data_IF_356255740510
#
_entry.id   IF_356255740510
#
_cell.length_a   1.000
_cell.length_b   1.000
_cell.length_c   1.000
_cell.angle_alpha   90.00
_cell.angle_beta   90.00
_cell.angle_gamma   90.00
#
_symmetry.space_group_name_H-M   'P 1'
#
loop_
_entity.id
_entity.type
_entity.pdbx_description
1 polymer ?
#
# COMPACT_ATOMS: atom_id res chain seq x y z
N UNK A 1 10.50 6.62 2.88
CA UNK A 1 9.83 6.08 2.12
C UNK A 1 8.72 5.79 2.20
N UNK A 2 7.57 5.80 1.42
CA UNK A 2 6.37 5.45 1.60
C UNK A 2 5.28 4.94 0.63
N UNK A 3 4.98 3.35 1.49
CA UNK A 3 4.14 2.52 0.51
C UNK A 3 2.35 2.84 0.59
N UNK A 4 1.93 2.67 -0.63
CA UNK A 4 0.58 3.11 -0.50
C UNK A 4 -0.13 2.03 -1.66
N UNK A 5 -0.82 0.98 -0.80
CA UNK A 5 -1.82 0.03 -1.19
C UNK A 5 -3.08 0.71 -2.11
N UNK A 6 -3.62 0.68 -3.22
CA UNK A 6 -4.78 0.91 -3.70
C UNK A 6 -5.18 -0.61 -4.24
N UNK A 7 -6.32 -1.34 -3.66
CA UNK A 7 -7.55 -2.15 -4.34
C UNK A 7 -8.91 -1.50 -4.12
N UNK A 8 -8.73 -0.24 -4.45
CA UNK A 8 -10.45 0.18 -4.75
C UNK A 8 -11.31 -0.24 -5.51
N UNK A 9 -10.78 -0.95 -7.03
CA UNK A 9 -11.01 -1.24 -8.02
C UNK A 9 -11.01 -3.29 -7.98
N UNK A 10 -12.30 -3.75 -8.13
CA UNK A 10 -12.08 -5.32 -8.19
C UNK A 10 -11.25 -6.17 -9.24
N UNK A 11 -10.89 -7.11 -8.66
CA UNK A 11 -9.23 -7.85 -9.14
C UNK A 11 -8.23 -7.27 -9.86
N UNK A 12 -8.35 -5.84 -9.00
CA UNK A 12 -6.72 -4.56 -9.38
C UNK A 12 -5.90 -4.64 -8.29
N UNK A 13 -4.84 -4.70 -7.87
CA UNK A 13 -4.09 -4.27 -7.04
C UNK A 13 -3.12 -3.17 -7.16
N UNK A 14 -3.03 -1.69 -7.32
CA UNK A 14 -2.17 -1.32 -7.87
C UNK A 14 -1.35 -0.45 -6.34
N UNK A 15 0.22 -0.70 -6.61
CA UNK A 15 1.01 -0.52 -5.52
C UNK A 15 1.58 0.67 -5.39
N UNK A 16 2.63 1.48 -4.76
CA UNK A 16 2.99 2.65 -5.03
C UNK A 16 4.20 3.09 -4.46
N UNK A 17 5.69 3.23 -4.92
CA UNK A 17 5.98 3.68 -3.77
C UNK A 17 6.67 5.76 -3.78
N UNK A 18 6.36 6.12 -2.55
CA UNK A 18 6.39 7.52 -2.76
C UNK A 18 7.88 7.68 -1.93
N UNK A 19 8.87 8.66 -2.16
CA UNK A 19 9.88 9.21 -1.62
C UNK A 19 9.54 10.21 -0.65
N UNK A 20 10.44 10.39 0.85
CA UNK A 20 9.86 11.43 1.51
C UNK A 20 9.44 12.82 0.97
N UNK A 21 9.78 12.92 -0.62
CA UNK A 21 9.37 14.05 -0.60
C UNK A 21 7.84 14.25 -1.95
N UNK A 22 7.49 12.96 -1.11
CA UNK A 22 6.04 12.71 -1.91
C UNK A 22 5.86 12.65 -3.69
N UNK A 23 7.18 12.45 -4.15
CA UNK A 23 7.26 11.68 -5.67
C UNK A 23 7.22 10.35 -5.47
N UNK A 24 6.62 10.35 -6.63
CA UNK A 24 6.53 8.65 -7.17
C UNK A 24 7.58 8.10 -7.48
N UNK A 25 8.58 7.28 -7.02
CA UNK A 25 9.35 6.88 -7.66
C UNK A 25 9.45 5.29 -8.25
N UNK A 26 8.06 4.31 -7.44
CA UNK A 26 7.87 3.44 -8.74
C UNK A 26 6.17 2.98 -8.35
N UNK A 27 5.86 2.33 -9.56
CA UNK A 27 4.44 1.99 -9.47
C UNK A 27 4.27 0.85 -9.86
N UNK A 28 3.60 -0.40 -9.24
CA UNK A 28 3.28 -1.40 -9.93
C UNK A 28 1.66 -2.06 -10.04
N UNK A 29 1.35 -3.01 -10.86
CA UNK A 29 0.00 -3.86 -10.68
C UNK A 29 -0.02 -5.02 -10.81
N UNK A 30 -0.97 -5.74 -10.10
CA UNK A 30 -1.33 -6.78 -10.12
C UNK A 30 -2.75 -7.10 -9.54
N UNK A 31 -3.28 -8.56 -9.63
CA UNK A 31 -4.73 -8.99 -9.42
C UNK A 31 -4.29 -9.05 -8.01
N UNK A 32 -3.15 -9.36 -7.42
CA UNK A 32 -3.18 -9.21 -5.69
C UNK A 32 -2.02 -8.59 -5.31
N UNK A 33 -2.83 -7.73 -3.82
CA UNK A 33 -2.22 -6.63 -3.63
C UNK A 33 -0.36 -7.30 -2.88
N UNK A 34 -0.48 -8.25 -2.94
CA UNK A 34 1.26 -9.23 -2.29
C UNK A 34 2.17 -9.32 -3.36
N UNK A 35 1.22 -10.02 -4.69
CA UNK A 35 2.13 -10.10 -5.67
C UNK A 35 2.57 -8.18 -6.23
N UNK A 36 2.04 -7.78 -6.09
CA UNK A 36 2.74 -6.52 -6.92
C UNK A 36 3.07 -5.32 -5.60
N UNK A 37 3.13 -5.89 -4.28
CA UNK A 37 4.05 -5.47 -3.42
C UNK A 37 5.62 -5.91 -3.93
N UNK A 38 5.41 -7.45 -3.80
CA UNK A 38 6.81 -8.24 -4.13
C UNK A 38 7.56 -7.67 -5.15
N UNK A 39 6.90 -7.31 -6.19
CA UNK A 39 7.24 -7.00 -7.70
C UNK A 39 8.04 -5.70 -7.35
N UNK A 40 6.85 -4.87 -6.56
CA UNK A 40 7.45 -3.40 -6.64
C UNK A 40 9.10 -3.22 -5.71
N UNK A 41 8.78 -4.14 -4.78
CA UNK A 41 9.93 -4.04 -3.97
C UNK A 41 11.21 -4.70 -4.45
N UNK A 42 11.74 -5.74 -5.25
CA UNK A 42 11.97 -6.02 -5.99
C UNK A 42 12.66 -5.09 -7.20
N UNK A 43 11.95 -4.54 -7.61
CA UNK A 43 12.12 -3.69 -8.88
C UNK A 43 12.93 -2.48 -8.43
N UNK A 44 12.60 -2.04 -7.40
CA UNK A 44 13.46 -0.98 -6.47
C UNK A 44 14.46 -1.30 -5.23
N UNK A 45 14.80 -2.53 -5.20
CA UNK A 45 15.51 -3.28 -4.41
C UNK A 45 15.36 -3.06 -2.89
N UNK A 46 14.42 -2.59 -2.85
CA UNK A 46 13.74 -1.85 -1.42
C UNK A 46 13.00 -3.04 -0.71
N UNK A 47 13.55 -2.98 0.82
CA UNK A 47 13.18 -3.77 1.48
C UNK A 47 12.07 -3.56 2.54
N UNK A 48 11.27 -4.75 3.26
CA UNK A 48 10.40 -3.91 4.09
C UNK A 48 10.44 -2.78 4.89
N UNK A 49 11.46 -3.15 5.40
CA UNK A 49 12.66 -2.31 6.63
C UNK A 49 12.42 -1.01 6.29
N UNK A 50 12.83 -0.87 4.93
CA UNK A 50 13.14 0.73 4.61
C UNK A 50 11.97 1.23 4.23
N UNK A 51 11.05 1.15 4.23
CA UNK A 51 10.07 1.86 3.99
C UNK A 51 9.42 2.45 5.68
N UNK A 52 9.18 3.83 5.90
CA UNK A 52 8.94 4.35 7.03
C UNK A 52 7.11 4.16 7.21
N UNK A 53 6.22 4.26 6.24
CA UNK A 53 4.86 4.35 6.53
C UNK A 53 4.37 3.43 5.18
N UNK A 54 3.53 2.48 5.89
CA UNK A 54 2.82 1.44 5.06
C UNK A 54 1.42 2.23 4.96
N UNK A 55 0.50 2.49 3.97
CA UNK A 55 -1.26 2.76 4.07
C UNK A 55 -1.71 1.90 2.86
N UNK A 56 -3.38 2.12 2.83
CA UNK A 56 -4.20 1.49 1.86
C UNK A 56 -4.87 2.97 1.39
N UNK A 57 -5.58 2.92 0.49
CA UNK A 57 -6.57 3.37 0.29
C UNK A 57 -7.92 3.22 1.09
N UNK A 58 -8.57 4.76 1.75
CA UNK A 58 -9.50 4.42 2.72
C UNK A 58 -10.93 4.20 1.70
N UNK A 59 -10.99 4.37 0.62
CA UNK A 59 -11.97 4.71 -0.23
C UNK A 59 -12.53 5.87 -0.45
N UNK A 60 -13.81 6.38 -1.23
CA UNK A 60 -15.04 5.48 -1.53
C UNK A 60 -13.77 3.68 -2.77
N UNK A 61 -14.52 2.91 -2.69
CA UNK A 61 -14.64 1.66 -3.97
C UNK A 61 -14.81 0.31 -3.47
N UNK A 62 -14.20 -0.99 -4.04
CA UNK A 62 -14.72 -1.99 -4.17
C UNK A 62 -14.38 -2.78 -2.27
N UNK A 63 -15.89 -3.08 -2.05
CA UNK A 63 -15.85 -2.90 -0.40
C UNK A 63 -14.90 -4.06 0.30
N UNK A 64 -14.64 -5.22 -0.85
CA UNK A 64 -13.86 -6.22 -0.39
C UNK A 64 -12.36 -5.47 -0.42
N UNK A 65 -12.30 -5.49 -1.76
CA UNK A 65 -10.35 -4.83 -2.36
C UNK A 65 -10.25 -3.75 -1.05
N UNK A 66 -11.24 -3.05 -0.71
CA UNK A 66 -10.74 -2.10 0.58
C UNK A 66 -10.50 -2.91 1.61
N UNK A 67 -10.81 -3.87 2.18
CA UNK A 67 -10.54 -4.52 3.23
C UNK A 67 -9.85 -5.61 3.12
N UNK A 68 -9.20 -5.94 1.99
CA UNK A 68 -7.96 -6.44 2.14
C UNK A 68 -6.88 -6.08 1.54
N UNK A 69 -6.58 -4.00 1.40
CA UNK A 69 -5.83 -3.80 1.28
C UNK A 69 -5.59 -3.45 2.92
N UNK A 70 -6.54 -3.01 3.17
CA UNK A 70 -6.46 -2.70 4.77
C UNK A 70 -6.18 -3.48 5.56
N UNK A 71 -6.40 -4.83 5.65
CA UNK A 71 -5.83 -5.58 6.17
C UNK A 71 -4.22 -6.26 5.96
N UNK A 72 -4.00 -6.10 4.78
CA UNK A 72 -2.67 -6.03 4.21
C UNK A 72 -1.56 -5.38 4.68
N UNK A 73 -2.25 -3.97 4.87
CA UNK A 73 -1.17 -2.87 5.62
C UNK A 73 -0.82 -3.06 6.40
N UNK A 74 -2.33 -3.52 7.47
CA UNK A 74 -2.08 -3.51 8.83
C UNK A 74 -1.27 -4.74 9.47
N UNK A 75 -1.44 -5.84 8.56
CA UNK A 75 -0.50 -7.14 8.84
C UNK A 75 1.07 -6.67 8.84
N UNK A 76 1.11 -5.87 7.66
CA UNK A 76 2.46 -5.67 7.24
C UNK A 76 3.47 -4.63 8.35
N UNK A 77 2.65 -3.72 8.65
CA UNK A 77 2.80 -2.94 9.64
C UNK A 77 2.93 -3.55 11.53
N UNK A 78 2.02 -4.65 11.58
CA UNK A 78 2.24 -5.45 12.67
C UNK A 78 3.04 -5.94 12.83
N UNK A 79 3.65 -6.97 11.46
CA UNK A 79 4.63 -7.88 11.70
C UNK A 79 6.38 -6.66 11.78
N UNK A 80 6.38 -5.57 11.50
CA UNK A 80 7.47 -4.85 11.47
C UNK A 80 7.53 -3.73 12.94
N UNK A 81 6.57 -4.12 13.94
CA UNK A 81 6.27 -3.60 15.21
C UNK A 81 5.82 -2.26 14.45
N UNK A 82 4.84 -1.71 13.73
CA UNK A 82 4.67 -0.38 13.76
C UNK A 82 3.24 -0.64 13.89
N UNK A 83 2.94 1.24 14.19
CA UNK A 83 1.41 1.48 13.70
C UNK A 83 0.80 1.71 12.76
N UNK A 84 -0.30 1.25 12.83
CA UNK A 84 -1.15 2.11 11.54
C UNK A 84 -1.61 3.32 11.40
N UNK A 85 -1.22 3.69 11.09
CA UNK A 85 -1.99 5.62 10.81
C UNK A 85 -3.13 5.00 10.32
N UNK A 86 -4.27 5.66 10.93
CA UNK A 86 -5.90 5.91 10.22
C UNK A 86 -5.70 6.60 8.90
N UNK A 87 -6.13 6.40 7.73
CA UNK A 87 -6.32 7.10 6.86
C UNK A 87 -6.75 8.26 7.03
N UNK A 88 -6.48 9.65 6.43
CA UNK A 88 -7.09 10.60 6.57
C UNK A 88 -8.28 10.59 5.78
N UNK A 89 -9.45 10.80 6.26
CA UNK A 89 -10.81 10.41 5.49
C UNK A 89 -10.80 11.62 5.22
N UNK A 90 -10.81 12.12 3.76
CA UNK A 90 -11.70 13.70 3.42
C UNK A 90 -13.05 13.39 2.68
N UNK A 91 -13.86 13.61 3.68
CA UNK A 91 -14.98 13.78 3.12
C UNK A 91 -15.24 15.49 2.85
N UNK A 92 -15.32 15.46 0.97
CA UNK A 92 -16.03 16.98 0.87
C UNK A 92 -17.14 16.37 0.71
#
# INVERSE_FOLDING_TARGET
MKLFIDCTVSKKATVSLFDDKGKTVAKEEANEPLVAIDKLLKKTTTKLEDLDEISSHPGPGSFTGLRVGSAVAQAINFALGRTVKPPKLKYK
#
